data_IF_794662553367
#
_entry.id   IF_794662553367
#
_cell.length_a   1.000
_cell.length_b   1.000
_cell.length_c   1.000
_cell.angle_alpha   90.00
_cell.angle_beta   90.00
_cell.angle_gamma   90.00
#
_symmetry.space_group_name_H-M   'P 1'
#
loop_
_entity.id
_entity.type
_entity.pdbx_description
1 polymer ?
#
# COMPACT_ATOMS: atom_id res chain seq x y z
N UNK A 1 3.06 17.36 6.80
CA UNK A 1 3.37 15.34 6.80
C UNK A 1 3.96 14.61 6.00
N UNK A 2 3.93 13.45 6.12
CA UNK A 2 4.79 13.07 5.05
C UNK A 2 4.02 12.33 4.05
N UNK A 3 4.34 11.93 2.78
CA UNK A 3 3.41 11.22 1.68
C UNK A 3 4.62 9.67 2.20
N UNK A 4 3.67 8.24 2.74
CA UNK A 4 4.15 7.35 2.44
C UNK A 4 3.22 6.41 1.70
N UNK A 5 3.79 5.69 0.81
CA UNK A 5 3.17 4.37 0.25
C UNK A 5 3.40 2.86 0.88
N UNK A 6 2.52 2.28 0.45
CA UNK A 6 2.76 1.00 1.71
C UNK A 6 2.25 -0.11 0.57
N UNK A 7 3.83 -0.86 0.12
CA UNK A 7 3.98 -1.20 -1.49
C UNK A 7 3.17 -3.31 -1.04
N UNK A 8 2.42 -3.63 -1.56
CA UNK A 8 2.05 -4.80 -0.84
C UNK A 8 1.32 -4.81 0.81
N UNK A 9 0.48 -3.70 0.36
CA UNK A 9 -0.28 -2.89 1.59
C UNK A 9 -1.10 -4.36 2.58
N UNK A 10 -1.71 -5.54 1.60
CA UNK A 10 -2.55 -6.58 2.23
C UNK A 10 -3.60 -6.59 3.26
N UNK A 11 -3.85 -6.64 4.24
CA UNK A 11 -4.92 -6.02 4.88
C UNK A 11 -4.99 -4.94 5.50
N UNK A 12 -4.42 -3.95 4.73
CA UNK A 12 -4.44 -2.51 5.12
C UNK A 12 -3.32 -2.61 7.17
N UNK A 13 -2.23 -3.35 7.50
CA UNK A 13 -1.97 -3.60 9.16
C UNK A 13 -1.71 -2.33 8.79
N UNK A 14 -0.83 -1.75 8.44
CA UNK A 14 -0.10 0.03 8.77
C UNK A 14 -0.90 1.20 8.05
N UNK A 15 -2.07 1.21 8.09
CA UNK A 15 -3.00 2.06 8.33
C UNK A 15 -3.34 2.61 9.45
N UNK A 16 -2.54 2.80 10.48
CA UNK A 16 -2.74 3.22 11.82
C UNK A 16 -2.03 4.69 12.13
N UNK A 17 -1.85 5.53 11.25
CA UNK A 17 -0.97 6.59 11.82
C UNK A 17 -1.46 8.06 11.08
N UNK A 18 -2.33 8.68 11.46
CA UNK A 18 -2.93 9.99 11.58
C UNK A 18 -2.42 11.18 10.84
N UNK A 19 -1.07 11.22 10.95
CA UNK A 19 0.13 12.05 10.75
C UNK A 19 0.66 11.71 9.55
N UNK A 20 0.64 10.85 9.03
CA UNK A 20 0.99 10.48 7.26
C UNK A 20 -0.21 10.62 6.38
N UNK A 21 0.25 11.18 5.30
CA UNK A 21 -0.36 10.28 4.34
C UNK A 21 -0.03 9.20 3.55
N UNK A 22 -0.89 8.42 3.43
CA UNK A 22 -0.41 7.43 3.14
C UNK A 22 -1.31 6.36 1.62
N UNK A 23 -0.74 5.88 0.66
CA UNK A 23 -1.23 5.54 -0.18
C UNK A 23 -0.94 3.87 -0.03
N UNK A 24 -2.01 2.78 -0.28
CA UNK A 24 -1.58 1.44 -0.17
C UNK A 24 -1.59 0.79 -1.49
N UNK A 25 -0.56 -0.13 -1.89
CA UNK A 25 -1.17 -0.57 -2.97
C UNK A 25 -1.27 -2.05 -2.40
N UNK A 26 -1.75 -3.08 -3.17
CA UNK A 26 -1.71 -4.61 -3.52
C UNK A 26 -2.54 -5.54 -4.63
N UNK A 27 -1.66 -6.77 -4.94
CA UNK A 27 -2.37 -7.12 -5.99
C UNK A 27 -3.64 -7.67 -5.85
N UNK A 28 -4.32 -8.32 -4.36
CA UNK A 28 -5.53 -8.72 -4.11
C UNK A 28 -6.16 -7.66 -4.12
N UNK A 29 -7.41 -7.45 -4.71
CA UNK A 29 -8.79 -6.57 -4.36
C UNK A 29 -8.89 -6.92 -3.31
N UNK A 30 -9.25 -8.27 -3.58
CA UNK A 30 -9.69 -9.03 -1.43
C UNK A 30 -9.55 -8.28 -0.57
N UNK A 31 -8.06 -8.24 -0.47
CA UNK A 31 -7.40 -8.07 0.44
C UNK A 31 -7.41 -6.20 0.46
N UNK A 32 -7.63 -5.69 -0.62
CA UNK A 32 -8.12 -4.09 -0.25
C UNK A 32 -9.80 -3.79 0.47
N UNK A 33 -10.39 -4.54 -0.26
CA UNK A 33 -11.39 -4.83 0.33
C UNK A 33 -11.48 -4.73 2.20
N UNK A 34 -11.21 -5.73 2.43
CA UNK A 34 -10.41 -6.38 3.79
C UNK A 34 -9.79 -4.58 4.27
N UNK A 35 -9.08 -3.93 3.60
CA UNK A 35 -8.39 -3.23 4.26
C UNK A 35 -9.31 -1.78 4.47
N UNK A 36 -10.19 -1.48 3.74
CA UNK A 36 -11.00 -0.62 3.24
C UNK A 36 -12.02 -0.50 4.39
N UNK A 37 -12.83 -1.97 4.41
CA UNK A 37 -13.72 -2.12 5.58
C UNK A 37 -12.58 -1.71 7.25
N UNK A 38 -11.44 -1.90 7.63
CA UNK A 38 -10.88 -2.15 8.78
C UNK A 38 -10.45 -0.50 9.09
N UNK A 39 -10.25 0.76 7.38
CA UNK A 39 -10.13 1.73 7.57
C UNK A 39 -10.90 2.70 6.65
N UNK A 40 -12.12 3.13 6.42
CA UNK A 40 -12.64 3.60 5.55
C UNK A 40 -12.03 5.18 4.92
N UNK A 41 -10.85 5.36 5.56
CA UNK A 41 -10.16 6.18 4.93
C UNK A 41 -8.67 6.16 4.51
N UNK A 42 -8.85 4.88 4.39
CA UNK A 42 -7.50 4.52 3.62
C UNK A 42 -7.78 4.35 1.94
N UNK A 43 -6.01 5.58 1.63
CA UNK A 43 -6.13 5.26 0.56
C UNK A 43 -5.47 4.16 -0.54
N UNK A 44 -6.52 3.28 -1.18
CA UNK A 44 -5.61 2.34 -1.86
C UNK A 44 -6.02 1.49 -3.32
N UNK A 45 -5.30 1.15 -3.69
CA UNK A 45 -5.02 0.93 -5.26
C UNK A 45 -4.72 -0.57 -5.57
N UNK A 46 -5.42 -1.31 -6.37
CA UNK A 46 -4.83 -2.68 -7.03
C UNK A 46 -3.97 -2.14 -7.91
N UNK A 47 -2.50 -3.06 -8.01
CA UNK A 47 -1.70 -2.80 -8.59
C UNK A 47 -0.51 -3.78 -8.80
N UNK A 48 0.41 -4.47 -9.74
CA UNK A 48 1.08 -5.26 -9.31
C UNK A 48 2.21 -4.15 -9.14
N UNK A 49 3.26 -4.89 -7.84
CA UNK A 49 4.39 -4.75 -7.40
C UNK A 49 5.32 -4.20 -8.48
N UNK A 50 5.49 -4.96 -9.65
CA UNK A 50 6.54 -4.63 -11.11
C UNK A 50 5.83 -3.43 -12.13
N UNK A 51 4.71 -3.38 -11.44
CA UNK A 51 3.55 -2.04 -11.98
C UNK A 51 3.26 -1.19 -11.51
N UNK A 52 3.91 -0.33 -10.51
CA UNK A 52 3.59 1.10 -9.86
C UNK A 52 3.06 2.08 -10.47
N UNK A 53 1.54 2.23 -10.60
CA UNK A 53 1.07 3.27 -11.24
C UNK A 53 1.52 4.99 -10.45
N UNK A 54 2.47 4.75 -9.39
CA UNK A 54 3.37 5.87 -8.77
C UNK A 54 4.12 6.62 -9.75
N UNK A 55 4.17 7.69 -9.51
CA UNK A 55 4.94 9.00 -10.02
C UNK A 55 6.35 9.12 -9.51
N UNK A 56 7.38 8.98 -10.00
CA UNK A 56 8.66 8.77 -9.31
C UNK A 56 8.82 10.11 -8.03
N UNK A 57 9.45 9.87 -7.17
CA UNK A 57 10.05 10.69 -6.47
C UNK A 57 8.52 11.46 -5.85
N UNK A 58 7.69 10.66 -6.15
CA UNK A 58 6.25 11.31 -4.85
C UNK A 58 6.02 10.91 -3.80
N UNK A 59 6.64 10.07 -2.87
CA UNK A 59 7.09 9.73 -1.80
C UNK A 59 8.20 10.62 -1.22
N UNK A 60 8.16 10.38 0.36
CA UNK A 60 8.86 10.72 1.20
C UNK A 60 9.50 9.43 2.01
N UNK A 61 8.49 8.18 1.76
CA UNK A 61 9.33 7.05 2.08
C UNK A 61 8.06 5.76 1.58
N UNK A 62 8.72 4.56 1.75
CA UNK A 62 7.92 3.71 1.12
C UNK A 62 8.08 2.03 1.75
N UNK A 63 7.37 1.83 2.67
CA UNK A 63 7.11 0.21 3.01
C UNK A 63 6.64 -0.75 1.90
N UNK A 64 7.60 -1.96 2.18
CA UNK A 64 7.91 -3.17 1.70
C UNK A 64 7.96 -4.25 1.93
N UNK A 65 6.66 -4.50 2.71
CA UNK A 65 7.05 -5.89 3.64
C UNK A 65 6.27 -6.90 3.04
N UNK A 66 7.32 -8.43 3.39
CA UNK A 66 6.78 -9.85 2.55
C UNK A 66 6.52 -9.70 1.38
N UNK A 67 6.51 -8.50 0.45
CA UNK A 67 6.34 -8.86 -1.06
C UNK A 67 7.19 -9.42 -1.67
N UNK A 68 8.39 -8.83 -1.91
CA UNK A 68 9.36 -8.83 -3.12
C UNK A 68 9.92 -9.86 -2.72
N UNK A 69 9.97 -11.53 -2.07
CA UNK A 69 10.42 -13.05 -1.70
C UNK A 69 9.40 -13.56 -2.49
N UNK A 70 7.88 -12.81 -3.15
CA UNK A 70 6.80 -13.83 -4.13
C UNK A 70 7.20 -13.53 -5.79
N UNK A 71 8.31 -12.48 -6.32
CA UNK A 71 8.40 -12.33 -7.21
C UNK A 71 9.31 -12.96 -7.99
N UNK A 72 9.89 -13.84 -7.32
CA UNK A 72 10.43 -15.55 -7.95
C UNK A 72 10.35 -16.92 -7.83
N UNK A 73 8.82 -16.97 -6.99
CA UNK A 73 8.35 -18.11 -6.36
C UNK A 73 7.53 -18.69 -7.69
#
# INVERSE_FOLDING_TARGET
GSIVYDIGCGNGKYFNNDRLYMLGCDVSPKLLDYALKRNEKASLVACDVLNLPIREQSCDAFLCVAVLHHLSS
#
